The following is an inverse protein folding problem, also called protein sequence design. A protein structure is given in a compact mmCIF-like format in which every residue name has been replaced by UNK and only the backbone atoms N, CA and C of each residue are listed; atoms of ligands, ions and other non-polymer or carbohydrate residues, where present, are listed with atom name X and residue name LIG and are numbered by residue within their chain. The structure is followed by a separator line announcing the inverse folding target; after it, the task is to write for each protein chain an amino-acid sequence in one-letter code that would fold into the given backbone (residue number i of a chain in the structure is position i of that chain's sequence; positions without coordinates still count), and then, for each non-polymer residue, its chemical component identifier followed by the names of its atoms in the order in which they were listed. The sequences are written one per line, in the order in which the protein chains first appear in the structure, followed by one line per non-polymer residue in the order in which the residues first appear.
data_IF_043953269739
#
_entry.id   IF_043953269739
#
_cell.length_a   1.000
_cell.length_b   1.000
_cell.length_c   1.000
_cell.angle_alpha   90.00
_cell.angle_beta   90.00
_cell.angle_gamma   90.00
#
_symmetry.space_group_name_H-M   'P 1'
#
loop_
_entity.id
_entity.type
_entity.pdbx_description
1 polymer ?
#
# COMPACT_ATOMS: atom_id res chain seq x y z
N UNK A 1 -37.59 20.39 -12.56
CA UNK A 1 -36.68 21.19 -11.57
C UNK A 1 -35.48 19.58 -11.52
N UNK A 2 -34.48 20.34 -12.21
CA UNK A 2 -33.71 19.12 -12.83
C UNK A 2 -32.67 18.47 -10.96
N UNK A 3 -33.14 17.45 -10.62
CA UNK A 3 -32.09 16.90 -9.20
C UNK A 3 -30.73 16.81 -9.70
N UNK A 4 -29.79 17.74 -9.59
CA UNK A 4 -28.23 16.86 -9.70
C UNK A 4 -27.61 16.07 -8.19
N UNK A 5 -28.00 14.90 -9.09
CA UNK A 5 -27.34 14.07 -7.74
C UNK A 5 -25.73 14.12 -8.27
N UNK A 6 -25.02 15.20 -7.50
CA UNK A 6 -23.60 14.73 -7.21
C UNK A 6 -22.90 13.92 -6.82
N UNK A 7 -22.78 12.91 -7.79
CA UNK A 7 -21.96 11.49 -7.00
C UNK A 7 -21.02 11.81 -6.06
N UNK A 8 -21.24 11.38 -4.75
CA UNK A 8 -19.82 12.27 -3.54
C UNK A 8 -18.61 11.09 -4.30
N UNK A 9 -17.65 12.23 -4.60
CA UNK A 9 -16.33 11.47 -4.45
C UNK A 9 -16.09 10.29 -3.60
N UNK A 10 -15.49 9.11 -4.17
CA UNK A 10 -15.03 8.41 -3.54
C UNK A 10 -14.13 8.28 -2.64
N UNK A 11 -14.82 8.06 -1.53
CA UNK A 11 -14.01 8.41 -0.06
C UNK A 11 -12.74 7.79 -0.12
N UNK A 12 -11.54 8.59 0.04
CA UNK A 12 -9.99 8.03 0.11
C UNK A 12 -10.23 7.14 1.62
N UNK A 13 -9.69 6.12 1.44
CA UNK A 13 -9.57 5.19 2.28
C UNK A 13 -7.48 5.03 3.07
N UNK A 14 -7.64 4.74 4.04
CA UNK A 14 -5.97 4.37 4.87
C UNK A 14 -6.08 2.84 4.82
N UNK A 15 -5.25 2.11 3.52
CA UNK A 15 -5.59 0.34 4.06
C UNK A 15 -4.25 -0.06 4.83
N UNK A 16 -4.59 -0.81 5.72
CA UNK A 16 -3.54 -0.93 6.64
C UNK A 16 -2.67 -2.25 6.09
N UNK A 17 -1.83 -2.40 6.23
CA UNK A 17 -0.68 -4.03 5.38
C UNK A 17 0.28 -4.29 7.19
N UNK A 18 0.01 -4.73 7.74
CA UNK A 18 0.68 -5.36 8.44
C UNK A 18 2.08 -6.24 8.31
N UNK A 19 3.08 -5.83 8.90
CA UNK A 19 4.58 -6.73 8.73
C UNK A 19 4.93 -7.40 10.00
N UNK A 20 5.21 -8.71 10.22
CA UNK A 20 5.76 -9.46 11.50
C UNK A 20 5.78 -10.99 10.89
N UNK A 21 6.89 -11.33 11.27
CA UNK A 21 7.84 -12.54 10.99
C UNK A 21 8.18 -12.24 9.26
N UNK A 22 8.53 -11.37 8.91
CA UNK A 22 8.83 -11.00 7.45
C UNK A 22 7.71 -11.48 6.55
N UNK A 23 6.49 -10.92 6.61
CA UNK A 23 5.06 -11.50 5.99
C UNK A 23 4.78 -9.93 6.03
N UNK A 24 4.31 -10.02 4.76
CA UNK A 24 3.44 -8.46 4.73
C UNK A 24 1.32 -9.71 4.37
N UNK A 25 0.82 -8.47 5.40
CA UNK A 25 -0.34 -8.91 5.95
C UNK A 25 -1.69 -7.92 5.55
N UNK A 26 -2.85 -8.13 4.66
CA UNK A 26 -3.09 -9.18 3.78
C UNK A 26 -1.65 -8.92 2.56
N UNK A 27 -1.18 -10.20 1.72
CA UNK A 27 -0.13 -9.99 0.44
C UNK A 27 -0.63 -9.39 -0.48
N UNK A 28 -1.91 -9.83 -0.82
CA UNK A 28 -2.52 -8.90 -1.73
C UNK A 28 -3.60 -7.62 -1.01
N UNK A 29 -3.54 -6.52 -2.03
CA UNK A 29 -4.23 -5.29 -1.59
C UNK A 29 -4.62 -4.79 -2.61
N UNK A 30 -6.42 -4.60 -3.01
CA UNK A 30 -7.20 -3.83 -3.66
C UNK A 30 -7.42 -2.51 -3.33
N UNK A 31 -7.00 -1.56 -4.17
CA UNK A 31 -7.15 -0.50 -3.77
C UNK A 31 -7.53 0.82 -4.85
N UNK A 32 -7.81 1.91 -4.76
CA UNK A 32 -8.24 2.42 -5.61
C UNK A 32 -7.19 4.12 -5.56
N UNK A 33 -6.95 4.32 -6.99
CA UNK A 33 -5.93 5.68 -7.00
C UNK A 33 -6.66 6.88 -5.84
N UNK A 34 -5.62 7.42 -4.97
CA UNK A 34 -6.19 8.06 -3.75
C UNK A 34 -5.92 7.53 -2.46
N UNK A 35 -6.54 5.98 -2.63
CA UNK A 35 -5.70 5.65 -1.30
C UNK A 35 -4.70 5.46 -0.63
N UNK A 36 -4.20 5.59 0.49
CA UNK A 36 -3.09 5.05 1.12
C UNK A 36 -2.59 4.11 1.99
N UNK A 37 -1.97 3.43 1.72
CA UNK A 37 -1.46 2.22 2.04
C UNK A 37 -0.57 2.71 3.52
N UNK A 38 -0.97 2.11 4.24
CA UNK A 38 0.28 2.24 6.01
C UNK A 38 0.61 0.91 5.88
N UNK A 39 2.59 0.52 5.66
CA UNK A 39 2.42 -0.32 6.38
C UNK A 39 3.14 -0.30 7.50
N UNK A 40 2.91 -1.04 8.77
CA UNK A 40 2.83 -1.25 10.55
C UNK A 40 3.92 -2.43 10.29
N UNK A 41 4.96 -1.79 10.95
CA UNK A 41 5.74 -2.99 11.13
C UNK A 41 6.04 -3.48 12.14
N UNK A 42 5.87 -4.35 12.82
CA UNK A 42 5.88 -5.01 13.88
C UNK A 42 7.12 -6.16 14.81
N UNK A 43 7.91 -5.95 13.37
CA UNK A 43 9.32 -6.57 13.47
C UNK A 43 10.26 -5.84 14.08
N UNK A 44 11.64 -6.50 14.38
CA UNK A 44 12.57 -5.62 14.96
C UNK A 44 13.38 -5.10 13.78
N UNK A 45 13.53 -5.45 12.68
CA UNK A 45 14.16 -5.16 11.55
C UNK A 45 13.32 -3.91 10.85
N UNK A 46 14.29 -3.24 10.23
CA UNK A 46 13.94 -2.51 8.94
C UNK A 46 13.26 -2.90 7.66
N UNK A 47 12.22 -2.86 7.09
CA UNK A 47 11.75 -3.48 6.01
C UNK A 47 11.53 -2.44 4.97
N UNK A 48 11.21 -2.56 3.65
CA UNK A 48 11.01 -1.96 2.48
C UNK A 48 9.81 -2.21 1.57
N UNK A 49 8.78 -1.44 1.60
CA UNK A 49 8.30 -1.73 -0.05
C UNK A 49 8.62 -1.17 -0.93
N UNK A 50 9.16 -1.96 -2.50
CA UNK A 50 9.88 -1.80 -3.02
C UNK A 50 9.03 -2.01 -4.33
N UNK A 51 8.92 -1.03 -5.39
CA UNK A 51 8.70 -1.56 -6.81
C UNK A 51 10.15 -1.42 -7.63
N UNK A 52 10.39 -2.96 -8.09
CA UNK A 52 11.64 -2.42 -9.36
C UNK A 52 10.95 -1.48 -10.35
N UNK A 53 11.98 -0.26 -10.34
CA UNK A 53 11.96 1.06 -11.39
C UNK A 53 10.55 1.59 -10.85
N UNK A 54 10.31 1.53 -9.63
CA UNK A 54 9.24 2.49 -9.24
C UNK A 54 9.88 3.30 -7.66
N UNK A 55 8.51 3.70 -6.54
CA UNK A 55 8.51 3.58 -5.58
C UNK A 55 8.80 2.66 -4.82
N UNK A 56 9.77 3.42 -3.42
CA UNK A 56 10.03 2.16 -2.00
C UNK A 56 9.72 3.38 -0.98
N UNK A 57 9.37 2.63 0.04
CA UNK A 57 8.82 3.31 0.89
C UNK A 57 10.07 2.20 2.32
N UNK A 58 10.42 3.18 3.10
CA UNK A 58 11.36 2.43 4.18
C UNK A 58 10.29 2.48 5.44
N UNK A 59 10.50 1.63 5.78
CA UNK A 59 9.39 1.12 7.41
C UNK A 59 10.42 0.79 8.78
N UNK A 60 10.68 1.59 9.22
CA UNK A 60 11.46 1.33 10.40
C UNK A 60 11.34 0.19 11.58
N UNK A 61 11.93 -0.22 11.98
CA UNK A 61 11.04 -1.54 13.18
C UNK A 61 10.51 -0.61 14.47
N UNK A 62 9.74 -1.63 14.58
CA UNK A 62 8.20 -1.07 15.14
C UNK A 62 7.71 0.00 14.47
N UNK A 63 7.63 0.33 13.78
CA UNK A 63 6.94 1.65 13.33
C UNK A 63 6.03 1.29 12.10
N UNK A 64 5.54 2.83 11.58
CA UNK A 64 4.64 2.41 10.57
C UNK A 64 5.48 3.34 9.33
N UNK A 65 4.95 3.64 8.05
CA UNK A 65 5.26 4.68 6.67
C UNK A 65 4.15 3.90 6.09
N UNK A 66 3.90 5.17 5.39
CA UNK A 66 2.66 5.61 4.60
C UNK A 66 3.22 5.82 2.74
N UNK A 67 1.92 5.17 2.16
CA UNK A 67 2.40 5.75 0.57
C UNK A 67 0.73 5.83 -0.06
N UNK A 68 0.80 7.33 -0.50
CA UNK A 68 -0.64 7.36 -1.17
C UNK A 68 -0.13 7.14 -2.85
N UNK A 69 -1.20 6.41 -3.44
CA UNK A 69 -1.79 6.01 -4.27
C UNK A 69 -1.86 7.20 -5.20
N UNK A 70 -0.60 7.17 -6.35
CA UNK A 70 -1.12 8.01 -7.43
C UNK A 70 -1.34 7.58 -9.01
N UNK A 71 -1.40 6.02 -9.19
CA UNK A 71 -0.92 5.58 -10.47
C UNK A 71 -1.90 4.15 -10.28
N UNK A 72 -3.00 4.01 -11.70
CA UNK A 72 -3.33 2.74 -11.75
C UNK A 72 -2.65 1.24 -12.05
N UNK A 73 -3.06 0.55 -12.13
CA UNK A 73 -2.62 -0.82 -12.20
C UNK A 73 -1.85 -1.85 -11.21
N UNK A 74 -1.63 -2.99 -11.72
CA UNK A 74 -1.16 -3.98 -10.72
C UNK A 74 0.30 -4.22 -10.57
N UNK A 75 1.05 -4.20 -9.34
CA UNK A 75 2.59 -3.75 -8.88
C UNK A 75 2.58 -5.04 -8.13
N UNK A 76 3.58 -5.77 -8.56
CA UNK A 76 4.10 -6.54 -7.23
C UNK A 76 5.57 -5.58 -6.64
N UNK A 77 5.53 -5.98 -5.08
CA UNK A 77 6.52 -5.01 -4.42
C UNK A 77 7.26 -6.07 -3.34
N UNK A 78 8.34 -5.59 -2.89
CA UNK A 78 9.00 -6.69 -2.05
C UNK A 78 10.08 -5.90 -1.17
N UNK A 79 10.23 -6.55 0.01
CA UNK A 79 11.06 -5.85 0.88
C UNK A 79 12.75 -6.02 0.35
N UNK A 80 13.53 -4.84 -0.04
CA UNK A 80 14.78 -5.13 -0.36
C UNK A 80 15.89 -5.43 0.63
N UNK A 81 15.44 -5.99 1.70
CA UNK A 81 16.09 -6.29 2.76
C UNK A 81 16.31 -8.04 2.54
N UNK A 82 14.67 -8.36 2.40
CA UNK A 82 14.47 -9.83 2.78
C UNK A 82 13.42 -10.20 0.91
N UNK A 83 14.62 -9.79 0.11
CA UNK A 83 13.53 -10.17 -1.34
C UNK A 83 11.88 -11.58 -1.59
N UNK A 84 12.53 -12.25 -0.29
CA UNK A 84 11.39 -13.18 -0.58
C UNK A 84 10.18 -12.64 0.24
N UNK A 85 9.88 -11.75 1.00
CA UNK A 85 8.71 -10.75 1.40
C UNK A 85 8.38 -10.15 0.26
N UNK A 86 7.29 -10.34 -0.09
CA UNK A 86 6.34 -10.12 -1.13
C UNK A 86 5.12 -9.58 -1.16
N UNK A 87 4.49 -8.58 -1.85
CA UNK A 87 3.30 -8.24 -1.63
C UNK A 87 2.75 -7.65 -3.23
N UNK A 88 1.33 -7.71 -3.14
CA UNK A 88 1.00 -7.14 -4.32
C UNK A 88 -0.16 -6.26 -4.39
N UNK A 89 -0.39 -5.17 -4.99
CA UNK A 89 -1.00 -4.11 -4.90
C UNK A 89 -1.72 -4.26 -6.41
N UNK A 90 -3.22 -3.91 -6.27
CA UNK A 90 -4.12 -3.78 -7.60
C UNK A 90 -4.98 -1.82 -7.30
N UNK A 91 -4.60 -1.18 -8.05
CA UNK A 91 -5.15 -0.24 -7.59
C UNK A 91 -5.77 0.02 -8.84
N UNK A 92 -7.30 0.55 -8.74
CA UNK A 92 -8.16 1.19 -10.06
C UNK A 92 -8.39 2.39 -9.91
N UNK A 93 -9.17 3.06 -11.19
CA UNK A 93 -9.42 4.18 -11.30
C UNK A 93 -10.66 5.01 -9.73
N UNK A 94 -10.33 5.64 -9.48
CA UNK A 94 -10.90 6.11 -8.45
C UNK A 94 -12.65 6.23 -8.99
#
# INVERSE_FOLDING_TARGET
MALTIAAAPAKAETIEVTIEKLVFSPATVEAKVGDTIEWVNKDVFAHTATIKGGWEVTIPPKKAASLTLKTAGSVDYFCRFHPNMKGRLTVTSP
#
